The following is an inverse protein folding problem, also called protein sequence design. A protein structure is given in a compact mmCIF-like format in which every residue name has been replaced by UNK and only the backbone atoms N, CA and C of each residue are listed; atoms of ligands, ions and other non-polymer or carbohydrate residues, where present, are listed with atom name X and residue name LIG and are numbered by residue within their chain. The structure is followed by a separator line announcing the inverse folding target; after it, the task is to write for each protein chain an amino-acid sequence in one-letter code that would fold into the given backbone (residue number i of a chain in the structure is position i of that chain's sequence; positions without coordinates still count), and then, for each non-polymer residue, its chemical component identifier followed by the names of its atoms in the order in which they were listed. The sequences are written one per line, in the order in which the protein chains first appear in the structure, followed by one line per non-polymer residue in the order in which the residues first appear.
data_IF_733063996330
#
_entry.id   IF_733063996330
#
_cell.length_a   1.000
_cell.length_b   1.000
_cell.length_c   1.000
_cell.angle_alpha   90.00
_cell.angle_beta   90.00
_cell.angle_gamma   90.00
#
_symmetry.space_group_name_H-M   'P 1'
#
loop_
_entity.id
_entity.type
_entity.pdbx_description
1 polymer ?
#
# COMPACT_ATOMS: atom_id res chain seq x y z
N UNK A 1 26.18 -48.77 54.34
CA UNK A 1 26.59 -47.20 53.68
C UNK A 1 25.98 -46.97 52.49
N UNK A 2 24.66 -46.31 52.55
CA UNK A 2 23.67 -45.86 51.24
C UNK A 2 23.25 -44.64 51.50
N UNK A 3 24.29 -43.63 50.24
CA UNK A 3 24.45 -42.34 49.67
C UNK A 3 22.69 -42.18 49.48
N UNK A 4 22.07 -41.53 49.59
CA UNK A 4 21.11 -41.39 48.74
C UNK A 4 21.25 -39.92 48.35
N UNK A 5 21.44 -40.04 47.01
CA UNK A 5 21.26 -38.67 46.06
C UNK A 5 20.07 -38.06 45.56
N UNK A 6 19.79 -36.59 46.20
CA UNK A 6 18.72 -35.85 46.50
C UNK A 6 18.57 -35.25 44.31
N UNK A 7 17.64 -35.37 44.20
CA UNK A 7 17.49 -34.84 42.71
C UNK A 7 16.85 -33.60 42.55
N UNK A 8 17.13 -32.42 42.48
CA UNK A 8 16.53 -31.18 42.24
C UNK A 8 15.96 -31.05 40.82
N UNK A 9 15.17 -31.30 40.58
CA UNK A 9 14.15 -30.48 39.54
C UNK A 9 14.27 -29.42 39.27
N UNK A 10 14.69 -28.33 39.05
CA UNK A 10 14.81 -27.29 38.81
C UNK A 10 13.73 -27.20 37.45
N UNK A 11 12.42 -26.71 37.83
CA UNK A 11 11.52 -26.14 36.75
C UNK A 11 11.74 -25.09 36.09
N UNK A 12 12.50 -24.51 35.32
CA UNK A 12 12.11 -23.29 34.63
C UNK A 12 10.94 -23.46 33.60
N UNK A 13 10.08 -22.04 34.15
CA UNK A 13 8.64 -21.96 33.27
C UNK A 13 9.08 -21.32 31.79
N UNK A 14 8.86 -22.43 30.75
CA UNK A 14 9.16 -21.70 29.26
C UNK A 14 7.99 -20.70 29.16
N UNK A 15 8.60 -19.68 29.09
CA UNK A 15 7.96 -18.07 28.75
C UNK A 15 7.88 -18.21 27.41
N UNK A 16 6.79 -18.92 26.68
CA UNK A 16 6.57 -18.53 24.97
C UNK A 16 6.45 -17.32 24.88
N UNK A 17 7.24 -16.33 23.96
CA UNK A 17 7.71 -15.50 23.14
C UNK A 17 6.41 -15.21 22.75
N UNK A 18 5.37 -14.91 22.82
CA UNK A 18 3.95 -14.50 21.76
C UNK A 18 4.45 -13.06 21.07
N UNK A 19 5.48 -13.47 20.18
CA UNK A 19 5.60 -12.19 19.12
C UNK A 19 4.70 -11.97 18.33
N UNK A 20 3.36 -11.18 18.73
CA UNK A 20 2.10 -11.39 17.61
C UNK A 20 2.67 -10.47 16.33
N UNK A 21 3.06 -11.61 15.48
CA UNK A 21 3.72 -10.94 14.09
C UNK A 21 2.34 -11.25 13.22
N UNK A 22 1.81 -9.56 13.64
CA UNK A 22 0.58 -9.46 13.00
C UNK A 22 0.79 -9.00 11.41
N UNK A 23 0.12 -9.19 10.46
CA UNK A 23 0.21 -9.19 9.34
C UNK A 23 0.10 -7.71 9.16
N UNK A 24 0.69 -6.59 8.55
CA UNK A 24 0.47 -5.08 8.13
C UNK A 24 0.02 -4.97 6.84
N UNK A 25 -0.47 -3.94 6.34
CA UNK A 25 -1.07 -3.36 5.06
C UNK A 25 -0.58 -2.56 4.74
N UNK A 26 0.23 -2.72 3.23
CA UNK A 26 1.28 -1.65 2.61
C UNK A 26 0.95 -0.06 3.30
N UNK A 27 2.03 0.35 3.35
CA UNK A 27 1.98 2.15 3.35
C UNK A 27 2.57 3.16 1.95
N UNK A 28 1.21 3.63 2.17
CA UNK A 28 1.31 4.83 0.93
C UNK A 28 2.50 5.73 1.15
N UNK A 29 3.88 6.05 0.47
CA UNK A 29 4.59 6.95 0.33
C UNK A 29 4.48 8.34 0.10
N UNK A 30 4.71 7.63 -1.73
CA UNK A 30 4.22 9.13 -2.99
C UNK A 30 3.64 8.33 -3.34
N UNK A 31 2.65 9.27 -3.93
CA UNK A 31 2.33 10.70 -3.67
C UNK A 31 1.97 10.75 -2.15
N UNK A 32 2.29 11.83 -1.38
CA UNK A 32 1.90 11.50 -0.26
C UNK A 32 -0.03 12.06 0.25
N UNK A 33 -0.37 11.71 0.97
CA UNK A 33 -1.83 12.66 1.55
C UNK A 33 -1.95 13.77 1.04
N UNK A 34 -2.79 14.65 0.29
CA UNK A 34 -2.87 16.09 0.21
C UNK A 34 -1.59 16.68 -1.42
N UNK A 35 -0.94 15.75 -1.46
CA UNK A 35 0.40 16.37 -2.66
C UNK A 35 -0.15 16.82 -3.80
N UNK A 36 0.10 18.38 -4.41
CA UNK A 36 0.07 18.91 -5.38
C UNK A 36 1.06 18.59 -6.45
N UNK A 37 0.41 18.51 -7.28
CA UNK A 37 1.65 18.40 -8.60
C UNK A 37 1.25 19.19 -10.03
N UNK A 38 2.35 19.89 -10.69
CA UNK A 38 2.05 20.75 -12.05
C UNK A 38 1.40 19.74 -13.09
N UNK A 39 0.58 20.22 -14.23
CA UNK A 39 0.10 19.61 -14.51
C UNK A 39 0.85 18.47 -15.60
N UNK A 40 1.79 19.17 -15.65
CA UNK A 40 3.17 18.84 -16.75
C UNK A 40 3.92 17.75 -16.18
N UNK A 41 3.93 17.49 -14.43
CA UNK A 41 4.38 16.33 -13.78
C UNK A 41 3.25 15.22 -14.51
N UNK A 42 1.90 15.24 -14.21
CA UNK A 42 1.27 14.89 -14.29
C UNK A 42 1.09 13.84 -16.11
N UNK A 43 1.37 14.72 -16.84
CA UNK A 43 1.10 14.39 -17.73
C UNK A 43 2.74 13.92 -18.57
N UNK A 44 3.79 13.65 -17.99
CA UNK A 44 5.04 13.40 -18.31
C UNK A 44 5.24 11.92 -17.48
N UNK A 45 5.68 11.93 -16.08
CA UNK A 45 5.81 10.98 -14.97
C UNK A 45 5.51 10.79 -13.52
N UNK A 46 5.46 10.42 -12.76
CA UNK A 46 5.07 10.55 -11.62
C UNK A 46 5.25 9.07 -11.34
N UNK A 47 6.12 9.20 -9.95
CA UNK A 47 6.56 8.09 -9.06
C UNK A 47 5.87 7.67 -7.62
N UNK A 48 5.31 6.55 -8.11
CA UNK A 48 4.71 6.30 -6.98
C UNK A 48 5.84 5.01 -5.65
N UNK A 49 5.73 5.27 -4.65
CA UNK A 49 6.41 4.49 -3.21
C UNK A 49 5.70 4.06 -2.73
N UNK A 50 5.77 2.83 -1.55
CA UNK A 50 5.12 2.55 -1.03
C UNK A 50 6.07 1.93 0.06
N UNK A 51 5.83 2.21 1.16
CA UNK A 51 6.17 0.78 2.74
C UNK A 51 5.98 -0.64 2.24
N UNK A 52 6.64 -1.56 2.16
CA UNK A 52 5.99 -3.04 2.09
C UNK A 52 5.72 -3.33 3.76
N UNK A 53 4.91 -4.10 4.13
CA UNK A 53 4.24 -4.23 5.66
C UNK A 53 4.79 -5.66 6.15
N UNK A 54 5.23 -6.69 5.57
CA UNK A 54 6.06 -8.02 5.48
C UNK A 54 7.30 -7.73 6.37
N UNK A 55 7.53 -8.46 7.67
CA UNK A 55 8.32 -9.32 7.69
C UNK A 55 7.73 -10.76 8.05
N UNK A 56 6.62 -11.10 7.19
CA UNK A 56 6.13 -12.46 7.46
C UNK A 56 6.98 -13.33 6.21
N UNK A 57 6.83 -14.83 6.90
CA UNK A 57 7.19 -15.53 5.94
C UNK A 57 6.73 -15.74 4.81
N UNK A 58 5.76 -15.22 4.44
CA UNK A 58 4.82 -14.68 3.04
C UNK A 58 5.53 -13.38 2.44
N UNK A 59 6.79 -13.18 2.39
CA UNK A 59 6.48 -11.92 1.46
C UNK A 59 5.70 -11.65 -0.22
N UNK A 60 4.66 -10.60 -0.32
CA UNK A 60 4.38 -10.49 -1.47
C UNK A 60 5.09 -10.28 -2.63
N UNK A 61 4.45 -11.68 -3.33
CA UNK A 61 5.35 -11.52 -5.20
C UNK A 61 4.70 -10.22 -5.72
N UNK A 62 3.98 -9.96 -5.57
CA UNK A 62 3.56 -8.78 -6.56
C UNK A 62 2.98 -7.46 -5.71
N UNK A 63 3.05 -6.80 -5.64
CA UNK A 63 1.78 -5.47 -5.73
C UNK A 63 1.13 -4.83 -6.54
N UNK A 64 0.08 -4.63 -6.08
CA UNK A 64 -0.58 -4.30 -7.50
C UNK A 64 -1.49 -2.76 -7.19
N UNK A 65 -1.10 -1.42 -7.66
CA UNK A 65 -1.60 -0.39 -7.78
C UNK A 65 -2.49 0.14 -8.17
N UNK A 66 -3.57 0.33 -7.67
CA UNK A 66 -4.50 1.13 -8.63
C UNK A 66 -4.91 3.26 -8.24
N UNK A 67 -5.15 3.53 -9.31
CA UNK A 67 -5.30 5.18 -9.59
C UNK A 67 -6.61 5.12 -9.93
N UNK A 68 -7.51 5.78 -9.15
CA UNK A 68 -8.88 6.36 -9.53
C UNK A 68 -9.02 7.68 -9.87
N UNK A 69 -9.25 8.64 -10.45
CA UNK A 69 -10.32 9.88 -10.57
C UNK A 69 -11.33 9.83 -9.38
N UNK A 70 -10.73 11.29 -8.64
CA UNK A 70 -12.04 11.66 -8.06
C UNK A 70 -12.74 12.34 -8.34
N UNK A 71 -13.90 12.32 -8.81
CA UNK A 71 -15.04 13.05 -9.29
C UNK A 71 -15.67 14.13 -8.51
N UNK A 72 -16.14 15.75 -8.98
CA UNK A 72 -16.06 16.69 -7.91
C UNK A 72 -17.51 15.72 -7.17
N UNK A 73 -17.83 16.26 -6.22
CA UNK A 73 -19.12 15.76 -5.37
C UNK A 73 -19.07 14.21 -4.75
N UNK A 74 -17.81 13.67 -5.26
CA UNK A 74 -17.29 12.06 -5.02
C UNK A 74 -16.89 12.07 -3.64
N UNK A 75 -17.61 10.83 -2.68
CA UNK A 75 -16.04 10.50 -1.64
C UNK A 75 -14.98 9.71 -2.37
N UNK A 76 -14.33 9.65 -1.23
CA UNK A 76 -12.89 8.06 -1.67
C UNK A 76 -13.79 6.92 -1.94
N UNK A 77 -14.31 6.61 -0.94
CA UNK A 77 -15.05 5.46 -1.10
C UNK A 77 -15.66 5.14 -2.40
N UNK A 78 -16.62 6.00 -3.20
CA UNK A 78 -17.56 5.59 -3.58
C UNK A 78 -16.94 5.79 -5.30
N UNK A 79 -15.53 6.72 -5.25
CA UNK A 79 -14.92 6.63 -6.60
C UNK A 79 -14.13 5.53 -6.81
N UNK A 80 -13.85 4.98 -5.21
CA UNK A 80 -12.90 3.53 -5.59
C UNK A 80 -14.14 2.62 -6.06
N UNK A 81 -15.04 2.53 -5.66
CA UNK A 81 -16.53 1.12 -5.89
C UNK A 81 -17.15 1.11 -7.12
N UNK A 82 -17.36 2.78 -7.72
CA UNK A 82 -18.02 3.43 -8.84
C UNK A 82 -17.59 3.31 -10.27
N UNK A 83 -15.86 4.11 -10.13
CA UNK A 83 -15.37 4.38 -11.14
C UNK A 83 -14.56 3.26 -11.54
N UNK A 84 -13.83 3.11 -13.04
CA UNK A 84 -13.11 2.22 -13.27
C UNK A 84 -11.83 2.89 -12.50
N UNK A 85 -10.63 1.92 -12.44
CA UNK A 85 -9.43 2.81 -12.29
C UNK A 85 -8.93 3.27 -13.45
N UNK A 86 -8.19 4.08 -13.51
CA UNK A 86 -7.48 4.81 -14.54
C UNK A 86 -6.24 4.36 -14.85
N UNK A 87 -5.23 3.79 -14.09
CA UNK A 87 -4.39 2.63 -13.45
C UNK A 87 -4.39 1.68 -12.89
N UNK A 88 -4.28 0.41 -13.44
CA UNK A 88 -3.99 -0.85 -12.49
C UNK A 88 -2.76 -1.59 -13.09
N UNK A 89 -1.75 -1.43 -12.32
CA UNK A 89 -0.63 -2.19 -12.32
C UNK A 89 0.38 -2.57 -11.41
N UNK A 90 0.54 -4.26 -11.90
CA UNK A 90 1.08 -5.20 -11.15
C UNK A 90 2.76 -4.93 -11.14
N UNK A 91 3.26 -4.82 -10.31
CA UNK A 91 4.67 -4.36 -9.72
C UNK A 91 5.50 -5.48 -8.99
N UNK A 92 6.00 -6.35 -9.66
CA UNK A 92 6.67 -7.49 -9.13
C UNK A 92 8.29 -7.16 -8.02
N UNK A 93 8.58 -7.48 -6.99
CA UNK A 93 9.72 -7.41 -6.18
C UNK A 93 10.38 -6.34 -5.97
N UNK A 94 9.20 -4.97 -6.08
CA UNK A 94 9.78 -3.85 -5.98
C UNK A 94 8.47 -2.91 -5.06
N UNK A 95 9.09 -2.42 -4.23
CA UNK A 95 8.09 -1.73 -3.69
C UNK A 95 7.88 -0.05 -4.33
N UNK A 96 8.10 0.50 -5.64
CA UNK A 96 8.03 1.35 -6.61
C UNK A 96 7.46 1.33 -7.67
N UNK A 97 7.48 2.19 -8.54
CA UNK A 97 6.90 2.17 -9.94
C UNK A 97 6.81 3.88 -10.68
N UNK A 98 7.13 3.53 -11.84
CA UNK A 98 6.35 5.11 -12.66
C UNK A 98 5.44 4.75 -12.98
N UNK A 99 4.31 5.73 -13.00
CA UNK A 99 3.34 5.97 -14.11
C UNK A 99 3.85 7.40 -15.03
N UNK A 100 3.18 6.77 -16.15
CA UNK A 100 3.60 7.97 -17.32
C UNK A 100 2.28 8.25 -17.77
N UNK A 101 1.85 9.81 -18.43
CA UNK A 101 0.69 10.23 -18.43
C UNK A 101 -0.11 10.06 -18.03
N UNK A 102 -0.40 9.95 -16.79
CA UNK A 102 -1.67 9.97 -15.97
C UNK A 102 -2.93 10.90 -16.36
N UNK A 103 -2.46 11.93 -16.92
CA UNK A 103 -3.25 12.75 -17.88
C UNK A 103 -3.24 12.78 -18.71
N UNK A 104 -4.28 13.09 -20.40
CA UNK A 104 -3.41 13.23 -21.73
C UNK A 104 -3.65 14.89 -22.17
N UNK A 105 -2.52 15.13 -22.94
CA UNK A 105 -2.55 16.44 -23.33
C UNK A 105 -2.84 17.70 -22.65
N UNK A 106 -2.60 18.64 -23.45
CA UNK A 106 -2.72 19.97 -22.85
C UNK A 106 -4.57 20.22 -22.42
N UNK A 107 -4.33 20.60 -20.91
CA UNK A 107 -5.68 20.72 -20.42
C UNK A 107 -6.50 22.07 -21.23
N UNK A 108 -7.50 22.09 -21.55
CA UNK A 108 -8.23 23.69 -21.63
C UNK A 108 -9.09 23.22 -20.20
N UNK A 109 -8.32 24.83 -19.19
CA UNK A 109 -9.16 25.15 -18.28
C UNK A 109 -10.81 25.02 -17.43
N UNK A 110 -11.09 24.67 -17.23
CA UNK A 110 -10.65 25.32 -15.94
C UNK A 110 -10.41 24.04 -14.21
N UNK A 111 -10.94 23.04 -14.75
CA UNK A 111 -10.71 22.20 -13.11
C UNK A 111 -9.28 21.20 -12.52
N UNK A 112 -9.37 21.39 -11.33
CA UNK A 112 -8.49 20.48 -10.45
C UNK A 112 -8.48 18.96 -10.53
N UNK A 113 -7.97 18.20 -11.18
CA UNK A 113 -7.50 16.91 -11.53
C UNK A 113 -7.50 16.69 -9.65
N UNK A 114 -8.42 15.92 -8.93
CA UNK A 114 -7.91 14.93 -8.09
C UNK A 114 -7.78 13.82 -8.08
N UNK A 115 -7.02 12.85 -7.35
CA UNK A 115 -7.08 11.31 -7.60
C UNK A 115 -7.12 10.65 -6.51
N UNK A 116 -7.50 8.92 -5.87
CA UNK A 116 -6.87 8.21 -4.98
C UNK A 116 -6.25 7.22 -5.25
N UNK A 117 -5.41 6.36 -4.82
CA UNK A 117 -4.02 5.76 -5.16
C UNK A 117 -3.84 4.75 -3.96
N UNK A 118 -4.00 3.84 -4.64
CA UNK A 118 -3.65 2.05 -3.21
C UNK A 118 -2.93 0.90 -3.83
N UNK A 119 -1.98 0.32 -2.74
CA UNK A 119 -1.43 -0.34 -3.41
C UNK A 119 -2.05 -1.67 -2.72
N UNK A 120 -2.22 -2.74 -2.86
CA UNK A 120 -2.48 -4.54 -2.42
C UNK A 120 -1.43 -5.20 -2.63
N UNK A 121 -1.15 -6.12 -1.62
CA UNK A 121 0.26 -7.01 -1.75
C UNK A 121 -0.67 -8.17 -1.46
N UNK A 122 0.06 -8.67 -2.80
CA UNK A 122 -0.64 -10.23 -3.44
C UNK A 122 1.00 -11.03 -3.36
N UNK A 123 0.61 -12.49 -3.04
CA UNK A 123 0.91 -13.98 -3.46
C UNK A 123 0.78 -14.80 -4.40
N UNK A 124 1.19 -15.96 -4.34
CA UNK A 124 0.28 -17.06 -5.37
C UNK A 124 -1.34 -17.32 -4.95
N UNK A 125 -1.41 -17.31 -3.69
CA UNK A 125 -2.30 -17.86 -3.13
C UNK A 125 -3.49 -16.36 -3.15
N UNK A 126 -3.12 -15.49 -3.12
CA UNK A 126 -4.22 -14.07 -3.31
C UNK A 126 -3.36 -12.79 -2.42
N UNK A 127 -4.58 -12.10 -2.05
CA UNK A 127 -4.24 -11.11 -1.39
C UNK A 127 -3.26 -11.16 0.62
N UNK A 128 -2.74 -10.37 1.08
CA UNK A 128 -2.01 -11.29 2.17
C UNK A 128 -1.87 -9.88 2.91
N UNK A 129 -2.51 -9.95 4.32
CA UNK A 129 -2.75 -8.98 5.06
C UNK A 129 -4.53 -8.13 5.49
N UNK A 130 -4.29 -7.75 6.40
CA UNK A 130 -5.72 -6.64 6.53
C UNK A 130 -5.99 -6.35 5.72
N UNK A 131 -7.00 -6.04 5.67
CA UNK A 131 -7.66 -5.17 4.42
C UNK A 131 -8.01 -5.86 2.86
N UNK A 132 -7.45 -6.97 3.24
CA UNK A 132 -7.31 -7.93 1.78
C UNK A 132 -6.04 -7.27 1.04
N UNK A 133 -5.15 -7.14 2.02
CA UNK A 133 -3.74 -6.70 1.74
C UNK A 133 -3.61 -5.05 1.41
N UNK A 134 -4.71 -4.77 1.01
CA UNK A 134 -5.01 -3.44 1.33
C UNK A 134 -4.62 -2.04 2.01
N UNK A 135 -3.76 -1.39 1.14
CA UNK A 135 -2.91 0.26 2.09
C UNK A 135 -4.49 1.22 2.11
N UNK A 136 -4.26 1.68 2.70
CA UNK A 136 -5.17 3.22 3.17
C UNK A 136 -5.23 3.99 2.03
N UNK A 137 -6.30 4.51 1.31
CA UNK A 137 -6.63 5.20 0.23
C UNK A 137 -5.58 6.62 0.33
N UNK A 138 -4.95 7.34 -0.37
CA UNK A 138 -4.30 8.33 -0.03
C UNK A 138 -4.40 9.38 -1.69
N UNK A 139 -5.04 10.90 -1.50
CA UNK A 139 -5.12 11.62 -2.31
C UNK A 139 -4.13 12.50 -2.55
N UNK A 140 -4.18 12.86 -4.14
CA UNK A 140 -3.42 14.06 -4.23
C UNK A 140 -4.23 14.55 -5.71
N UNK A 141 -3.50 15.81 -6.05
CA UNK A 141 -4.01 16.31 -7.03
C UNK A 141 -2.93 17.50 -8.04
N UNK A 142 -3.58 18.30 -8.74
CA UNK A 142 -3.12 19.00 -9.98
C UNK A 142 -2.95 20.29 -8.67
N UNK A 143 -2.31 21.35 -8.84
CA UNK A 143 -2.37 22.49 -8.61
C UNK A 143 -2.69 23.20 -8.91
N UNK A 144 -3.85 24.47 -8.73
CA UNK A 144 -4.21 25.55 -9.37
C UNK A 144 -2.63 26.05 -9.71
N UNK A 145 -2.91 27.07 -10.92
CA UNK A 145 -1.98 27.62 -10.95
C UNK A 145 -2.32 29.08 -10.15
#
# INVERSE_FOLDING_TARGET
MKKTLSLLLLTFPFQAITQSNSLKSPQNLIPTQGAQYTQAALTTKLIFKWKPEAPSQEAPTKYRLRIWQLMVGQSITQAMKVNQPLITKDVKFASQTIIFGLISGPYIMPYIYRFVWTVQALNIYGAIGPNNGTSKPTTFSTSQF
#
